data_IF_875221732080
#
_entry.id   IF_875221732080
#
_cell.length_a   1.000
_cell.length_b   1.000
_cell.length_c   1.000
_cell.angle_alpha   90.00
_cell.angle_beta   90.00
_cell.angle_gamma   90.00
#
_symmetry.space_group_name_H-M   'P 1'
#
loop_
_entity.id
_entity.type
_entity.pdbx_description
1 polymer ?
#
# COMPACT_ATOMS: atom_id res chain seq x y z
N UNK A 1 19.68 -4.69 -3.51
CA UNK A 1 18.95 -5.49 -2.95
C UNK A 1 17.70 -4.80 -2.82
N UNK A 2 16.53 -5.24 -3.02
CA UNK A 2 15.27 -5.23 -2.97
C UNK A 2 14.91 -4.75 -1.04
N UNK A 3 14.24 -3.56 -1.31
CA UNK A 3 13.80 -3.52 -0.09
C UNK A 3 13.17 -4.56 0.42
N UNK A 4 13.36 -5.21 1.38
CA UNK A 4 12.50 -6.40 1.97
C UNK A 4 10.71 -5.88 2.52
N UNK A 5 10.65 -4.90 2.80
CA UNK A 5 9.19 -4.35 3.12
C UNK A 5 8.30 -4.62 1.97
N UNK A 6 8.87 -4.04 0.54
CA UNK A 6 8.51 -3.94 -0.75
C UNK A 6 8.04 -5.71 -1.25
N UNK A 7 8.88 -6.13 -1.00
CA UNK A 7 9.18 -7.59 -1.20
C UNK A 7 7.83 -8.24 -0.61
N UNK A 8 7.76 -8.06 0.34
CA UNK A 8 6.40 -8.44 1.05
C UNK A 8 5.26 -7.72 0.38
N UNK A 9 4.94 -6.86 0.91
CA UNK A 9 3.79 -6.11 0.25
C UNK A 9 3.44 -6.72 -1.31
N UNK A 10 4.55 -6.84 -2.51
CA UNK A 10 3.93 -7.40 -3.90
C UNK A 10 3.98 -9.09 -3.51
N UNK A 11 4.63 -9.23 -2.88
CA UNK A 11 3.84 -10.82 -2.85
C UNK A 11 2.32 -11.02 -1.91
N UNK A 12 2.33 -10.19 -1.43
CA UNK A 12 0.89 -10.07 -0.77
C UNK A 12 -0.16 -9.79 -1.86
N UNK A 13 0.53 -8.95 -2.71
CA UNK A 13 -0.46 -8.36 -3.53
C UNK A 13 -0.89 -9.64 -4.83
N UNK A 14 0.31 -10.23 -5.07
CA UNK A 14 0.32 -11.34 -6.06
C UNK A 14 -0.46 -12.48 -5.51
N UNK A 15 -0.86 -12.74 -3.93
CA UNK A 15 -1.52 -13.94 -3.10
C UNK A 15 -3.15 -13.31 -3.06
N UNK A 16 -3.29 -11.91 -3.12
CA UNK A 16 -4.91 -12.09 -2.82
C UNK A 16 -5.39 -10.94 -4.00
N UNK A 17 -4.64 -10.56 -4.50
CA UNK A 17 -5.35 -9.86 -6.19
C UNK A 17 -5.62 -8.37 -6.06
N UNK A 18 -6.43 -7.91 -6.43
CA UNK A 18 -6.69 -6.40 -6.13
C UNK A 18 -7.12 -5.63 -5.22
N UNK A 19 -5.96 -4.80 -4.06
CA UNK A 19 -5.50 -4.51 -3.33
C UNK A 19 -5.03 -3.01 -2.82
N UNK A 20 -5.16 -2.38 -1.90
CA UNK A 20 -4.24 -1.39 -1.98
C UNK A 20 -2.33 -2.07 -2.35
N UNK A 21 -2.30 -2.58 -1.55
CA UNK A 21 -0.89 -3.14 -1.70
C UNK A 21 -0.19 -3.59 -2.90
N UNK A 22 -1.24 -3.63 -4.15
CA UNK A 22 -0.60 -3.99 -5.05
C UNK A 22 -1.21 -2.36 -5.98
N UNK A 23 -0.93 -1.23 -5.58
CA UNK A 23 -2.40 -0.34 -6.00
C UNK A 23 -1.08 0.79 -6.45
N UNK A 24 -0.59 1.17 -7.73
CA UNK A 24 0.37 2.46 -7.96
C UNK A 24 0.26 4.08 -7.46
N UNK A 25 -1.51 4.04 -6.54
CA UNK A 25 -1.71 4.88 -5.52
C UNK A 25 -1.13 5.30 -4.24
N UNK A 26 -0.62 4.14 -4.27
CA UNK A 26 -0.39 3.45 -2.42
C UNK A 26 1.07 3.49 -2.14
N UNK A 27 1.53 4.56 -1.38
CA UNK A 27 2.73 4.48 -0.91
C UNK A 27 2.99 3.75 0.70
N UNK A 28 3.81 2.89 0.80
CA UNK A 28 4.42 1.90 2.17
C UNK A 28 4.34 2.97 3.14
N UNK A 29 3.84 3.38 3.92
CA UNK A 29 4.48 3.26 5.52
C UNK A 29 4.57 2.38 5.94
N UNK A 30 4.45 1.13 5.95
CA UNK A 30 4.99 -0.36 6.84
C UNK A 30 4.71 -1.60 5.86
N UNK A 31 4.69 -2.56 6.31
CA UNK A 31 4.60 -3.79 5.64
C UNK A 31 2.62 -3.73 5.41
N UNK A 32 1.96 -3.22 6.35
CA UNK A 32 0.80 -2.99 6.79
C UNK A 32 -0.34 -1.85 6.53
N UNK A 33 0.07 -0.83 6.93
CA UNK A 33 -0.34 0.27 6.22
C UNK A 33 -0.04 1.33 5.29
N UNK A 34 -0.19 2.51 4.42
CA UNK A 34 0.53 2.82 3.28
C UNK A 34 -0.82 4.51 3.22
N UNK A 35 -0.17 5.12 2.82
CA UNK A 35 -0.83 6.54 2.63
C UNK A 35 -1.05 6.02 0.76
N UNK A 36 -2.53 6.76 0.55
CA UNK A 36 -2.87 6.94 -0.51
C UNK A 36 -2.78 8.37 -1.04
N UNK A 37 -2.47 8.01 -2.26
CA UNK A 37 -2.13 9.69 -2.82
C UNK A 37 -3.36 9.74 -4.01
N UNK A 38 -4.44 8.87 -4.27
CA UNK A 38 -5.27 9.10 -5.21
C UNK A 38 -6.38 10.16 -4.51
N UNK A 39 -6.72 10.07 -3.66
CA UNK A 39 -7.65 10.90 -2.54
C UNK A 39 -6.75 12.51 -2.12
N UNK A 40 -7.90 13.27 -1.88
CA UNK A 40 -7.12 14.27 -0.87
C UNK A 40 -6.85 14.46 0.31
N UNK A 41 -5.69 15.00 1.09
CA UNK A 41 -5.51 14.73 2.11
C UNK A 41 -6.55 15.07 2.97
N UNK A 42 -7.17 13.96 4.56
CA UNK A 42 -7.29 14.37 5.31
C UNK A 42 -6.83 14.79 7.09
N UNK A 43 -7.75 15.26 7.87
CA UNK A 43 -7.17 15.61 8.99
C UNK A 43 -5.83 14.54 9.54
N UNK A 44 -5.08 14.38 10.66
CA UNK A 44 -4.63 13.25 11.03
C UNK A 44 -5.32 12.15 12.07
N UNK A 45 -6.49 13.41 12.41
CA UNK A 45 -8.20 12.80 13.67
C UNK A 45 -8.41 11.82 12.53
N UNK A 46 -8.73 11.63 11.02
CA UNK A 46 -9.12 11.15 10.56
C UNK A 46 -8.11 10.15 10.02
N UNK A 47 -7.66 10.26 9.76
CA UNK A 47 -5.44 9.57 9.16
C UNK A 47 -5.77 7.89 10.33
N UNK A 48 -5.66 8.83 11.60
CA UNK A 48 -6.00 7.81 12.84
C UNK A 48 -6.77 6.61 13.05
N UNK A 49 -7.90 7.31 12.60
CA UNK A 49 -9.68 6.68 12.98
C UNK A 49 -9.60 5.55 11.65
N UNK A 50 -9.00 5.79 10.27
CA UNK A 50 -8.80 4.65 9.57
C UNK A 50 -8.33 3.88 9.37
N UNK A 51 -7.03 3.29 10.28
CA UNK A 51 -6.12 2.17 10.50
C UNK A 51 -7.00 1.95 12.28
N UNK A 52 -7.79 2.50 12.72
CA UNK A 52 -8.34 1.92 14.11
C UNK A 52 -7.48 2.49 15.47
N UNK A 53 -6.79 3.52 15.22
CA UNK A 53 -6.48 3.98 16.43
C UNK A 53 -7.14 5.10 16.62
N UNK A 54 -8.24 5.27 18.06
CA UNK A 54 -8.86 6.14 18.42
C UNK A 54 -8.27 6.31 19.89
N UNK A 55 -8.13 7.92 20.12
CA UNK A 55 -8.20 9.04 20.96
C UNK A 55 -6.60 9.26 20.67
N UNK A 56 -5.83 9.25 19.73
CA UNK A 56 -5.21 9.87 19.06
C UNK A 56 -4.44 11.65 19.76
N UNK A 57 -3.81 11.80 20.38
CA UNK A 57 -3.43 13.43 21.22
C UNK A 57 -2.95 13.79 19.28
N UNK A 58 -2.81 15.61 19.11
CA UNK A 58 -2.00 15.83 17.80
C UNK A 58 -1.01 15.64 16.98
N UNK A 59 -0.47 14.46 17.79
CA UNK A 59 0.83 13.82 16.98
C UNK A 59 0.75 13.75 15.41
N UNK A 60 -0.64 13.12 14.70
CA UNK A 60 -0.43 12.42 13.80
C UNK A 60 -0.90 13.66 12.75
N UNK A 61 -0.30 14.17 12.16
CA UNK A 61 -0.52 15.12 11.05
C UNK A 61 -1.38 15.66 10.05
N UNK A 62 -2.60 16.02 9.62
CA UNK A 62 -3.11 16.32 8.38
C UNK A 62 -1.85 15.40 6.92
N UNK A 63 -2.58 15.06 6.49
CA UNK A 63 -1.85 14.16 5.42
C UNK A 63 -2.70 13.45 4.11
N UNK A 64 -2.18 12.53 3.10
CA UNK A 64 -2.76 11.70 2.71
C UNK A 64 -3.25 10.56 3.45
N UNK A 65 -4.83 9.82 2.53
CA UNK A 65 -5.56 9.25 3.83
C UNK A 65 -4.82 7.93 3.68
N UNK A 66 -4.49 7.17 4.86
CA UNK A 66 -3.91 6.12 5.20
C UNK A 66 -4.64 4.83 4.73
N UNK A 67 -4.72 4.22 4.67
CA UNK A 67 -5.40 2.12 4.29
C UNK A 67 -4.92 1.14 4.89
N UNK A 68 -5.12 0.52 5.33
CA UNK A 68 -4.64 -1.06 5.70
C UNK A 68 -3.93 -1.75 4.24
N UNK A 69 -3.12 -2.40 3.91
CA UNK A 69 -2.50 -3.10 2.91
C UNK A 69 -3.70 -3.85 2.06
N UNK A 70 -5.15 -4.45 2.57
CA UNK A 70 -5.80 -5.39 2.29
C UNK A 70 -6.97 -4.46 1.88
N UNK A 71 -6.67 -3.21 1.93
CA UNK A 71 -7.99 -2.49 1.68
C UNK A 71 -8.43 -2.63 -0.21
N UNK A 72 -9.51 -2.59 -0.22
CA UNK A 72 -10.37 -2.81 -1.79
C UNK A 72 -11.16 -1.34 -2.01
N UNK A 73 -10.44 -0.34 -2.77
CA UNK A 73 -11.58 0.28 -3.28
C UNK A 73 -11.61 0.34 -4.80
N UNK A 74 -12.33 0.81 -5.49
CA UNK A 74 -13.17 1.20 -6.73
C UNK A 74 -11.59 1.94 -7.55
N UNK A 75 -11.08 2.82 -7.25
CA UNK A 75 -9.92 3.63 -7.89
C UNK A 75 -8.43 2.57 -7.98
N UNK A 76 -8.57 1.17 -8.00
CA UNK A 76 -7.27 0.94 -7.99
C UNK A 76 -7.03 0.79 -9.38
N UNK A 77 -5.77 0.88 -9.21
CA UNK A 77 -4.58 1.30 -10.51
C UNK A 77 -2.97 0.48 -10.63
N UNK A 78 -2.77 -0.86 -11.40
CA UNK A 78 -1.72 -1.38 -11.38
C UNK A 78 -0.99 -1.16 -13.02
N UNK A 79 -0.81 -0.16 -13.39
CA UNK A 79 -0.30 0.38 -14.58
C UNK A 79 1.37 -0.02 -14.71
N UNK A 80 1.51 -0.54 -13.40
CA UNK A 80 2.98 -0.67 -13.54
C UNK A 80 4.31 -2.05 -13.87
N UNK A 81 4.81 -1.94 -14.98
CA UNK A 81 4.94 -3.24 -15.94
C UNK A 81 5.96 -4.11 -14.89
N UNK A 82 5.41 -5.30 -14.69
CA UNK A 82 5.91 -6.25 -13.34
C UNK A 82 7.53 -6.75 -14.27
N UNK A 83 7.00 -7.01 -15.67
CA UNK A 83 7.78 -7.57 -16.59
C UNK A 83 9.38 -6.85 -16.85
N UNK A 84 9.35 -5.58 -16.44
CA UNK A 84 10.67 -4.67 -15.95
C UNK A 84 11.38 -5.38 -14.75
N UNK A 85 11.13 -6.19 -13.99
CA UNK A 85 11.24 -6.11 -12.81
C UNK A 85 12.63 -7.97 -12.87
N UNK A 86 13.47 -8.18 -12.49
CA UNK A 86 14.38 -8.88 -12.60
C UNK A 86 13.57 -10.39 -12.38
N UNK A 87 13.80 -11.54 -13.05
CA UNK A 87 13.43 -12.47 -13.12
C UNK A 87 13.25 -13.77 -11.42
N UNK A 88 14.34 -13.20 -10.77
CA UNK A 88 14.79 -13.95 -9.74
C UNK A 88 13.33 -13.05 -8.65
N UNK A 89 13.12 -12.10 -8.65
CA UNK A 89 12.17 -11.31 -8.01
C UNK A 89 11.30 -11.52 -8.05
N UNK A 90 10.59 -11.33 -9.70
CA UNK A 90 9.14 -12.08 -9.90
C UNK A 90 9.04 -13.45 -9.49
N UNK A 91 10.09 -14.26 -9.65
CA UNK A 91 9.38 -15.71 -9.03
C UNK A 91 9.71 -15.67 -7.25
N UNK A 92 9.84 -14.63 -6.80
CA UNK A 92 9.93 -14.53 -4.64
C UNK A 92 8.50 -13.88 -5.19
N UNK A 93 8.42 -13.01 -5.53
CA UNK A 93 6.50 -12.17 -4.70
C UNK A 93 5.31 -13.21 -5.66
N UNK A 94 5.72 -14.23 -6.70
CA UNK A 94 4.72 -14.73 -7.17
C UNK A 94 3.86 -14.50 -8.78
N UNK A 95 4.61 -13.27 -9.31
CA UNK A 95 4.59 -12.80 -10.68
C UNK A 95 4.66 -13.66 -11.66
N UNK A 96 3.80 -13.40 -12.87
CA UNK A 96 3.71 -13.77 -13.90
C UNK A 96 5.51 -13.90 -14.09
N UNK A 97 5.64 -15.34 -14.92
CA UNK A 97 7.82 -15.46 -15.41
C UNK A 97 7.69 -14.50 -16.89
#
# INVERSE_FOLDING_TARGET
>A
MGDPQQEFIDRFYFEHGKCCAGCDWWRSISSVIGDCTRSAPVSGAERAHMIGIVGAHPLISAGHVVTPREHVCGDFKDDFDWSTLPLPYRKRIGAPT
#
